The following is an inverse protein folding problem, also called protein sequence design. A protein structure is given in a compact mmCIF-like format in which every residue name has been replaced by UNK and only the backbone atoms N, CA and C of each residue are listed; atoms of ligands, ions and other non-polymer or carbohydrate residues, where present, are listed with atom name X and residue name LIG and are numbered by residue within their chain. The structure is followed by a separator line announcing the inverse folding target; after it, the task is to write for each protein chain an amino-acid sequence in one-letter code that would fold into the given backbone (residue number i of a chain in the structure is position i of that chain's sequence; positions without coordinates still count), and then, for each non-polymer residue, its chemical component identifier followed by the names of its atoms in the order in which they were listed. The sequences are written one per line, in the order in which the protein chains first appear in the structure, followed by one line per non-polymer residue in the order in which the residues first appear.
data_IF_677030081799
#
_entry.id   IF_677030081799
#
_cell.length_a   1.000
_cell.length_b   1.000
_cell.length_c   1.000
_cell.angle_alpha   90.00
_cell.angle_beta   90.00
_cell.angle_gamma   90.00
#
_symmetry.space_group_name_H-M   'P 1'
#
loop_
_entity.id
_entity.type
_entity.pdbx_description
1 polymer ?
#
# COMPACT_ATOMS: atom_id res chain seq x y z
N UNK A 1 1.27 1.15 43.81
CA UNK A 1 0.82 1.58 42.88
C UNK A 1 1.55 1.53 41.67
N UNK A 2 2.38 2.58 41.58
CA UNK A 2 3.20 3.32 40.61
C UNK A 2 4.42 2.05 39.94
N UNK A 3 4.43 1.28 40.17
CA UNK A 3 6.23 0.58 40.04
C UNK A 3 4.88 -0.52 38.84
N UNK A 4 4.22 -1.07 38.99
CA UNK A 4 3.08 -2.29 38.42
C UNK A 4 3.00 -1.10 36.95
N UNK A 5 2.78 0.02 37.34
CA UNK A 5 2.45 0.66 35.44
C UNK A 5 3.83 0.82 34.72
N UNK A 6 4.92 0.98 35.29
CA UNK A 6 5.89 0.91 34.65
C UNK A 6 6.64 -0.25 34.19
N UNK A 7 6.43 -1.25 35.02
CA UNK A 7 6.35 -2.41 34.80
C UNK A 7 5.68 -3.25 33.20
N UNK A 8 4.19 -2.75 33.41
CA UNK A 8 3.54 -3.12 31.84
C UNK A 8 3.52 -2.62 30.87
N UNK A 9 4.25 -1.13 31.55
CA UNK A 9 4.60 -0.35 30.10
C UNK A 9 5.47 -0.78 29.18
N UNK A 10 6.94 -1.31 30.14
CA UNK A 10 8.04 -2.10 29.68
C UNK A 10 7.90 -3.10 28.99
N UNK A 11 6.74 -4.48 29.48
CA UNK A 11 5.79 -5.16 28.38
C UNK A 11 5.66 -5.30 27.45
N UNK A 12 4.64 -3.83 27.33
CA UNK A 12 4.01 -3.25 25.97
C UNK A 12 5.06 -2.58 24.75
N UNK A 13 6.11 -2.13 25.55
CA UNK A 13 7.01 -1.42 24.21
C UNK A 13 7.59 -3.13 24.20
N UNK A 14 8.46 -3.98 24.95
CA UNK A 14 9.16 -5.25 24.56
C UNK A 14 8.30 -6.29 23.47
N UNK A 15 7.30 -5.91 23.60
CA UNK A 15 5.96 -6.29 22.31
C UNK A 15 6.00 -5.79 21.44
N UNK A 16 5.56 -4.55 21.53
CA UNK A 16 5.65 -3.35 20.11
C UNK A 16 7.01 -3.40 19.47
N UNK A 17 7.96 -3.13 19.80
CA UNK A 17 9.28 -3.36 19.21
C UNK A 17 9.65 -3.95 17.98
N UNK A 18 9.64 -5.43 18.14
CA UNK A 18 9.71 -6.44 16.93
C UNK A 18 8.73 -5.77 15.89
N UNK A 19 7.35 -6.05 16.16
CA UNK A 19 7.05 -5.59 14.70
C UNK A 19 7.04 -3.73 14.48
N UNK A 20 7.81 -2.97 15.22
CA UNK A 20 8.01 -1.98 14.40
C UNK A 20 9.46 -2.05 14.15
N UNK A 21 10.31 -2.98 14.40
CA UNK A 21 11.62 -3.10 13.49
C UNK A 21 11.53 -3.70 11.79
N UNK A 22 10.34 -5.18 12.26
CA UNK A 22 9.75 -5.18 10.73
C UNK A 22 9.41 -4.67 10.32
N UNK A 23 8.65 -4.05 10.44
CA UNK A 23 8.03 -2.41 9.69
C UNK A 23 8.87 -1.45 9.14
N UNK A 24 10.01 -0.99 9.72
CA UNK A 24 11.17 -0.51 9.42
C UNK A 24 11.89 -1.40 8.23
N UNK A 25 12.33 -2.15 8.31
CA UNK A 25 13.20 -3.01 7.80
C UNK A 25 12.23 -3.37 6.58
N UNK A 26 11.17 -3.19 6.41
CA UNK A 26 10.34 -3.73 5.10
C UNK A 26 10.54 -2.31 4.48
N UNK A 27 9.99 -1.40 5.04
CA UNK A 27 10.28 0.17 3.94
C UNK A 27 11.90 0.23 3.89
N UNK A 28 12.81 0.25 4.89
CA UNK A 28 13.78 0.41 4.23
C UNK A 28 14.48 -0.54 2.75
N UNK A 29 13.76 -2.15 2.45
CA UNK A 29 14.44 -2.81 1.25
C UNK A 29 13.54 -2.51 0.20
N UNK A 30 11.88 -1.99 0.49
CA UNK A 30 11.49 -1.50 -0.78
C UNK A 30 11.65 -0.06 -1.58
N UNK A 31 12.40 0.69 -0.38
CA UNK A 31 13.10 1.84 -1.22
C UNK A 31 13.23 1.88 -3.14
N UNK A 32 14.21 0.64 -3.39
CA UNK A 32 14.70 0.79 -4.84
C UNK A 32 13.21 0.18 -5.56
N UNK A 33 12.60 -0.39 -5.37
CA UNK A 33 11.13 -0.57 -5.55
C UNK A 33 10.26 0.42 -5.55
N UNK A 34 10.26 1.53 -5.07
CA UNK A 34 9.26 2.74 -5.40
C UNK A 34 9.04 3.69 -6.40
N UNK A 35 10.79 3.22 -7.10
CA UNK A 35 10.28 4.73 -8.62
C UNK A 35 11.11 3.11 -9.64
N UNK A 36 11.07 2.39 -10.22
CA UNK A 36 11.03 1.16 -11.36
C UNK A 36 9.41 1.09 -11.91
N UNK A 37 9.57 0.94 -13.05
CA UNK A 37 8.29 1.23 -13.77
C UNK A 37 7.42 -0.43 -13.41
N UNK A 38 6.13 0.12 -13.60
CA UNK A 38 5.18 -0.74 -13.35
C UNK A 38 5.54 -2.18 -13.73
N UNK A 39 5.33 -3.10 -13.45
CA UNK A 39 5.51 -4.45 -13.49
C UNK A 39 4.16 -4.92 -14.28
N UNK A 40 3.88 -6.31 -15.05
CA UNK A 40 2.75 -6.40 -15.62
C UNK A 40 1.55 -6.42 -15.65
N UNK A 41 1.16 -6.51 -13.82
CA UNK A 41 0.22 -6.93 -13.02
C UNK A 41 0.01 -5.13 -12.67
N UNK A 42 0.91 -4.67 -11.82
CA UNK A 42 0.98 -3.04 -11.35
C UNK A 42 0.14 -2.28 -13.08
N UNK A 43 0.91 -2.35 -13.77
CA UNK A 43 0.57 -1.93 -15.14
C UNK A 43 -1.00 -2.07 -15.82
N UNK A 44 -1.21 -3.05 -15.29
CA UNK A 44 -2.45 -3.51 -15.96
C UNK A 44 -3.84 -2.73 -14.93
N UNK A 45 -3.32 -2.95 -13.98
CA UNK A 45 -4.09 -2.20 -12.43
C UNK A 45 -3.96 -0.04 -13.05
N UNK A 46 -2.86 -0.30 -12.94
CA UNK A 46 -2.58 1.06 -13.76
C UNK A 46 -3.40 1.87 -15.22
N UNK A 47 -3.45 0.72 -15.88
CA UNK A 47 -4.33 0.73 -16.70
C UNK A 47 -5.77 1.47 -17.14
N UNK A 48 -6.37 0.25 -15.99
CA UNK A 48 -7.82 0.41 -16.03
C UNK A 48 -8.13 1.45 -15.04
N UNK A 49 -7.14 1.80 -14.21
CA UNK A 49 -7.64 3.39 -13.46
C UNK A 49 -7.29 4.59 -14.25
N UNK A 50 -6.44 4.26 -15.12
CA UNK A 50 -6.27 5.63 -16.13
C UNK A 50 -7.57 5.62 -16.95
N UNK A 51 -8.29 4.90 -17.67
CA UNK A 51 -9.43 4.28 -18.44
C UNK A 51 -10.33 5.28 -17.36
N UNK A 52 -10.99 4.89 -16.48
CA UNK A 52 -12.13 4.88 -15.52
C UNK A 52 -11.71 6.56 -15.52
N UNK A 53 -10.87 6.88 -15.23
CA UNK A 53 -10.37 8.68 -15.19
C UNK A 53 -11.47 9.14 -16.70
N UNK A 54 -11.01 7.98 -17.49
CA UNK A 54 -12.16 8.84 -18.98
C UNK A 54 -13.30 8.25 -18.94
N UNK A 55 -13.75 7.57 -18.31
CA UNK A 55 -15.39 7.97 -18.31
C UNK A 55 -15.82 6.03 -17.99
N UNK A 56 -15.01 5.40 -18.73
CA UNK A 56 -15.15 3.68 -19.41
C UNK A 56 -15.07 2.76 -17.71
N UNK A 57 -15.76 2.00 -18.14
CA UNK A 57 -16.46 1.05 -16.62
C UNK A 57 -15.43 -0.29 -17.21
N UNK A 58 -14.86 -0.86 -16.26
CA UNK A 58 -14.20 -2.01 -16.18
C UNK A 58 -15.06 -3.02 -16.36
N UNK A 59 -14.87 -4.27 -17.31
CA UNK A 59 -15.45 -5.04 -17.59
C UNK A 59 -16.84 -4.73 -18.42
N UNK A 60 -16.65 -4.09 -18.83
CA UNK A 60 -17.54 -3.64 -19.83
C UNK A 60 -16.94 -2.61 -21.32
N UNK A 61 -15.62 -1.89 -21.08
CA UNK A 61 -15.31 -1.47 -22.25
C UNK A 61 -13.86 -1.76 -22.01
N UNK A 62 -13.21 -2.43 -21.49
CA UNK A 62 -11.87 -2.91 -20.75
C UNK A 62 -12.12 -4.08 -20.11
N UNK A 63 -11.26 -5.26 -20.92
CA UNK A 63 -11.06 -6.76 -20.17
C UNK A 63 -10.20 -6.59 -19.14
N UNK A 64 -10.54 -7.20 -18.44
CA UNK A 64 -9.81 -7.23 -17.01
C UNK A 64 -10.42 -8.73 -16.03
N UNK A 65 -9.35 -9.33 -15.61
CA UNK A 65 -9.48 -10.75 -14.66
C UNK A 65 -9.75 -10.02 -13.20
N UNK A 66 -9.19 -9.03 -12.84
CA UNK A 66 -9.29 -8.25 -10.93
C UNK A 66 -10.41 -8.34 -10.62
N UNK A 67 -10.70 -7.98 -9.54
CA UNK A 67 -11.47 -7.72 -9.17
C UNK A 67 -11.52 -5.73 -8.62
N UNK A 68 -12.59 -5.15 -8.58
CA UNK A 68 -12.74 -3.84 -9.08
C UNK A 68 -11.96 -3.24 -7.62
N UNK A 69 -12.14 -2.88 -6.44
CA UNK A 69 -11.41 -2.98 -5.62
C UNK A 69 -10.27 -1.86 -5.89
N UNK A 70 -9.03 -2.77 -6.60
CA UNK A 70 -7.59 -2.66 -6.86
C UNK A 70 -7.77 -1.03 -7.80
N UNK A 71 -8.62 -0.85 -8.59
CA UNK A 71 -8.50 -0.21 -9.91
C UNK A 71 -9.06 1.19 -9.35
N UNK A 72 -9.98 1.09 -7.91
CA UNK A 72 -10.22 2.46 -7.23
C UNK A 72 -8.90 3.10 -6.15
N UNK A 73 -8.06 1.85 -6.07
CA UNK A 73 -6.88 2.04 -5.46
C UNK A 73 -5.73 2.90 -6.26
N UNK A 74 -5.67 2.37 -7.25
CA UNK A 74 -4.71 2.99 -8.67
C UNK A 74 -5.50 4.47 -8.87
N UNK A 75 -6.58 4.28 -9.10
CA UNK A 75 -7.45 5.88 -9.36
C UNK A 75 -7.02 6.55 -8.50
N UNK A 76 -7.12 6.04 -7.13
CA UNK A 76 -6.86 7.69 -6.17
C UNK A 76 -5.54 7.77 -6.32
N UNK A 77 -4.56 6.87 -6.45
CA UNK A 77 -3.27 6.92 -6.44
C UNK A 77 -3.13 7.60 -7.53
N UNK A 78 -3.39 7.67 -8.69
CA UNK A 78 -3.30 8.28 -10.03
C UNK A 78 -3.62 9.89 -9.53
N UNK A 79 -4.73 10.03 -8.98
CA UNK A 79 -4.79 11.80 -8.49
C UNK A 79 -4.01 12.75 -7.35
N UNK A 80 -2.82 11.73 -6.80
CA UNK A 80 -1.88 12.17 -5.70
C UNK A 80 -0.90 12.58 -7.19
N UNK A 81 -0.61 11.66 -8.11
CA UNK A 81 0.93 11.80 -8.74
C UNK A 81 0.32 10.65 -10.06
N UNK A 82 -0.23 11.01 -10.71
CA UNK A 82 0.06 10.34 -12.38
C UNK A 82 0.58 9.77 -13.23
N UNK A 83 1.94 10.41 -12.68
CA UNK A 83 3.63 9.96 -13.95
C UNK A 83 4.05 9.26 -12.61
N UNK A 84 4.10 9.46 -11.41
CA UNK A 84 4.53 8.67 -10.26
C UNK A 84 4.29 7.49 -10.54
N UNK A 85 5.13 6.00 -9.82
CA UNK A 85 5.00 4.90 -10.07
C UNK A 85 4.99 4.68 -8.13
N UNK A 86 5.89 5.53 -7.32
CA UNK A 86 5.40 5.42 -5.80
C UNK A 86 3.97 5.21 -5.44
N UNK A 87 2.98 5.79 -6.04
CA UNK A 87 1.71 6.05 -4.95
C UNK A 87 1.04 4.97 -4.65
N UNK A 88 0.73 4.01 -5.76
CA UNK A 88 0.19 3.01 -5.18
C UNK A 88 0.84 1.76 -4.09
N UNK A 89 2.35 2.14 -4.35
CA UNK A 89 3.09 0.94 -3.77
C UNK A 89 2.89 1.61 -2.34
N UNK A 90 3.12 2.98 -1.57
CA UNK A 90 2.86 3.36 -0.78
C UNK A 90 1.48 2.85 -0.37
N UNK A 91 0.03 3.01 -0.76
CA UNK A 91 -1.01 2.26 -0.42
C UNK A 91 -1.18 0.90 0.24
N UNK A 92 0.06 0.51 -1.00
CA UNK A 92 -0.29 -1.44 -0.88
C UNK A 92 0.89 -1.64 0.26
N UNK A 93 1.97 -0.57 0.92
CA UNK A 93 2.72 -0.50 2.20
C UNK A 93 1.80 -0.54 3.60
N UNK A 94 1.12 0.96 3.48
CA UNK A 94 -0.06 0.76 4.43
C UNK A 94 -0.79 -0.05 4.74
N UNK A 95 -1.28 -0.44 3.84
CA UNK A 95 -2.54 -1.87 3.47
C UNK A 95 -2.04 -3.03 4.31
N UNK A 96 -0.35 -3.06 4.04
CA UNK A 96 0.11 -4.39 4.65
C UNK A 96 0.47 -3.73 6.56
N UNK A 97 1.03 -2.84 6.75
CA UNK A 97 1.06 -2.63 8.14
C UNK A 97 -0.42 -2.18 8.89
N UNK A 98 -1.90 -1.85 8.24
CA UNK A 98 -2.51 -1.88 8.74
C UNK A 98 -3.19 -3.60 9.22
N UNK A 99 -2.34 -4.71 8.30
CA UNK A 99 -3.00 -6.23 8.60
C UNK A 99 -2.45 -6.54 10.04
N UNK A 100 -1.02 -5.34 10.52
CA UNK A 100 -0.66 -6.07 11.54
C UNK A 100 -1.18 -5.36 13.23
N UNK A 101 -2.09 -4.27 12.94
CA UNK A 101 -2.69 -3.72 14.12
C UNK A 101 -4.48 -4.81 14.56
#
# INVERSE_FOLDING_TARGET
MRKKRKSDIKKFFKKVLPFAFLLIVFILTRRNSFNIPFERDEGEYAYVAWRMGKGELPYQDIFTQKPPAIFYVYMFAQRIDAEAYWPPRLLATLSIALTFI
#
